data_IF_402541574005
#
_entry.id   IF_402541574005
#
_cell.length_a   1.000
_cell.length_b   1.000
_cell.length_c   1.000
_cell.angle_alpha   90.00
_cell.angle_beta   90.00
_cell.angle_gamma   90.00
#
_symmetry.space_group_name_H-M   'P 1'
#
loop_
_entity.id
_entity.type
_entity.pdbx_description
1 polymer ?
#
# COMPACT_ATOMS: atom_id res chain seq x y z
N UNK A 1 3.49 4.55 9.26
CA UNK A 1 2.28 4.24 9.68
C UNK A 1 2.44 3.35 10.91
N UNK A 2 1.85 3.17 11.96
CA UNK A 2 1.48 2.36 12.92
C UNK A 2 1.11 0.79 12.85
N UNK A 3 1.06 0.12 12.06
CA UNK A 3 0.71 -1.30 11.72
C UNK A 3 2.03 -2.05 11.24
N UNK A 4 1.83 -3.37 11.30
CA UNK A 4 3.15 -4.60 10.79
C UNK A 4 3.43 -4.29 9.71
N UNK A 5 4.04 -4.31 9.05
CA UNK A 5 4.98 -4.57 7.44
C UNK A 5 3.83 -5.40 6.62
N UNK A 6 3.49 -6.48 7.00
CA UNK A 6 2.68 -7.35 6.10
C UNK A 6 1.52 -6.12 5.86
N UNK A 7 0.34 -5.77 6.85
CA UNK A 7 -0.36 -4.65 6.33
C UNK A 7 -0.17 -3.20 5.74
N UNK A 8 1.04 -3.11 6.13
CA UNK A 8 1.24 -1.79 4.94
C UNK A 8 1.83 -2.28 3.29
N UNK A 9 1.77 -3.56 3.03
CA UNK A 9 2.38 -4.21 2.11
C UNK A 9 1.41 -4.49 1.53
N UNK A 10 0.46 -5.15 1.89
CA UNK A 10 -0.99 -5.43 0.89
C UNK A 10 -1.61 -3.94 0.94
N UNK A 11 -1.85 -3.07 2.13
CA UNK A 11 -2.35 -1.68 1.53
C UNK A 11 -1.73 -0.87 0.61
N UNK A 12 -0.43 -1.35 0.15
CA UNK A 12 0.24 -0.48 -0.71
C UNK A 12 0.29 -1.81 -2.40
N UNK A 13 0.60 -2.67 -1.85
CA UNK A 13 0.30 -3.72 -3.25
C UNK A 13 -0.59 -4.22 -3.81
N UNK A 14 -1.96 -4.05 -3.00
CA UNK A 14 -3.39 -4.53 -3.59
C UNK A 14 -4.13 -3.77 -4.20
N UNK A 15 -4.10 -3.74 -5.07
CA UNK A 15 -4.78 -2.49 -6.18
C UNK A 15 -6.06 -2.22 -6.06
N UNK A 16 -6.76 -3.47 -5.72
CA UNK A 16 -8.23 -3.23 -4.90
C UNK A 16 -8.47 -2.41 -3.66
N UNK A 17 -7.69 -2.28 -2.89
CA UNK A 17 -7.83 -1.57 -1.65
C UNK A 17 -6.98 -0.20 -2.32
N UNK A 18 -5.73 -0.08 -2.97
CA UNK A 18 -4.89 0.98 -2.92
C UNK A 18 -6.09 2.52 -3.45
N UNK A 19 -6.69 2.36 -4.64
CA UNK A 19 -7.61 2.96 -4.70
C UNK A 19 -8.40 3.93 -4.14
N UNK A 20 -8.77 2.86 -2.97
CA UNK A 20 -9.43 3.58 -1.72
C UNK A 20 -9.07 4.34 -0.83
N UNK A 21 -7.57 4.56 -0.75
CA UNK A 21 -6.91 5.69 0.34
C UNK A 21 -5.90 6.26 -0.62
N UNK A 22 -5.36 6.26 -1.95
CA UNK A 22 -5.01 6.91 -2.93
C UNK A 22 -5.27 7.93 -3.54
N UNK A 23 -6.03 9.12 -2.75
CA UNK A 23 -6.51 10.29 -2.84
C UNK A 23 -5.66 10.80 -4.80
N UNK A 24 -4.73 10.42 -5.02
CA UNK A 24 -4.08 11.25 -5.94
C UNK A 24 -4.27 10.29 -7.49
N UNK A 25 -5.17 9.36 -7.34
CA UNK A 25 -5.28 8.56 -8.38
C UNK A 25 -6.97 8.17 -8.73
N UNK A 26 -7.22 8.57 -9.78
CA UNK A 26 -8.60 8.01 -10.15
C UNK A 26 -8.78 6.33 -10.44
N UNK A 27 -7.49 6.02 -10.81
CA UNK A 27 -7.23 3.94 -10.80
C UNK A 27 -6.13 3.64 -11.26
N UNK A 28 -6.42 2.64 -10.19
CA UNK A 28 -4.65 2.14 -10.29
C UNK A 28 -4.99 0.17 -10.38
N UNK A 29 -4.69 -0.41 -11.53
CA UNK A 29 -4.65 -1.32 -11.77
C UNK A 29 -3.79 -2.01 -12.23
N UNK A 30 -3.60 -3.76 -12.05
CA UNK A 30 -2.45 -4.25 -12.89
C UNK A 30 -3.67 -4.75 -13.94
N UNK A 31 -2.70 -4.73 -15.02
CA UNK A 31 -3.11 -4.45 -16.09
C UNK A 31 -4.04 -6.15 -17.25
N UNK A 32 -3.44 -7.05 -16.23
CA UNK A 32 -3.98 -8.64 -16.62
C UNK A 32 -5.14 -8.70 -15.79
N UNK A 33 -5.74 -7.58 -14.42
CA UNK A 33 -6.69 -7.47 -13.79
C UNK A 33 -6.35 -8.00 -12.23
N UNK A 34 -4.93 -8.45 -12.06
CA UNK A 34 -4.92 -9.13 -11.31
C UNK A 34 -5.03 -8.39 -9.37
N UNK A 35 -4.87 -8.50 -8.31
CA UNK A 35 -5.41 -7.90 -7.27
C UNK A 35 -3.82 -7.13 -6.77
N UNK A 36 -2.58 -8.06 -7.26
CA UNK A 36 -1.53 -7.72 -6.46
C UNK A 36 -0.72 -7.88 -8.29
N UNK A 37 0.40 -7.20 -7.88
CA UNK A 37 1.50 -7.04 -9.18
C UNK A 37 2.27 -8.48 -8.82
N UNK A 38 3.49 -9.29 -9.39
CA UNK A 38 4.28 -9.66 -9.86
C UNK A 38 5.62 -9.39 -10.61
N UNK A 39 6.67 -10.14 -10.58
CA UNK A 39 7.86 -9.46 -11.00
C UNK A 39 7.41 -9.74 -13.54
N UNK A 40 7.48 -8.65 -13.69
CA UNK A 40 6.85 -8.33 -15.12
C UNK A 40 5.29 -8.47 -15.29
N UNK A 41 4.60 -8.08 -14.66
CA UNK A 41 3.24 -7.64 -14.31
C UNK A 41 3.24 -5.77 -14.42
N UNK A 42 2.45 -5.44 -15.21
CA UNK A 42 2.62 -3.84 -15.64
C UNK A 42 1.16 -3.63 -14.99
N UNK A 43 1.07 -2.23 -14.19
CA UNK A 43 -0.10 -1.48 -13.87
C UNK A 43 -0.18 -0.15 -14.35
N UNK A 44 -1.17 0.00 -14.22
CA UNK A 44 -2.04 1.38 -15.52
C UNK A 44 -1.95 2.08 -14.07
N UNK A 45 -1.77 3.73 -13.69
CA UNK A 45 -2.07 4.34 -12.82
C UNK A 45 -2.36 5.81 -13.45
N UNK A 46 -3.95 6.43 -13.15
CA UNK A 46 -4.33 7.75 -13.51
C UNK A 46 -4.90 8.54 -12.72
N UNK A 47 -3.70 9.18 -12.95
CA UNK A 47 -4.29 10.64 -12.00
C UNK A 47 -5.83 10.99 -11.51
N UNK A 48 -6.08 11.80 -10.61
CA UNK A 48 -7.29 12.20 -10.32
C UNK A 48 -7.27 13.76 -10.22
N UNK A 49 -8.49 14.48 -10.62
CA UNK A 49 -8.62 16.05 -10.34
C UNK A 49 -7.75 17.12 -11.99
N UNK A 50 -6.89 17.82 -11.53
CA UNK A 50 -6.18 18.41 -12.84
C UNK A 50 -5.20 17.13 -13.23
N UNK A 51 -4.67 16.10 -12.48
CA UNK A 51 -3.94 15.04 -12.88
C UNK A 51 -4.19 13.79 -13.62
N UNK A 52 -5.79 14.35 -14.38
CA UNK A 52 -6.14 13.40 -15.00
C UNK A 52 -4.96 13.28 -16.59
N UNK A 53 -5.05 14.60 -17.06
CA UNK A 53 -4.01 14.25 -18.05
C UNK A 53 -2.51 13.51 -17.86
N UNK A 54 -2.27 12.80 -16.25
CA UNK A 54 -1.31 12.31 -16.37
C UNK A 54 -1.62 10.23 -15.96
N UNK A 55 -1.49 9.69 -17.00
CA UNK A 55 -1.32 8.38 -16.79
C UNK A 55 0.29 7.56 -16.78
N UNK A 56 0.41 6.56 -15.98
CA UNK A 56 1.77 5.84 -16.18
C UNK A 56 1.18 4.29 -16.14
N UNK A 57 2.31 3.98 -16.75
CA UNK A 57 2.23 2.39 -16.85
C UNK A 57 3.52 2.16 -16.31
N UNK A 58 3.93 0.97 -15.16
CA UNK A 58 4.52 0.58 -14.34
C UNK A 58 4.79 -0.11 -14.87
N UNK A 59 5.94 -1.21 -15.06
CA UNK A 59 6.46 -2.82 -15.37
C UNK A 59 7.23 -2.80 -13.58
N UNK A 60 6.41 -3.82 -13.05
CA UNK A 60 7.68 -4.31 -11.90
C UNK A 60 8.53 -5.29 -12.15
N UNK A 61 9.64 -4.57 -11.65
CA UNK A 61 11.05 -5.33 -12.38
C UNK A 61 11.64 -6.11 -11.53
N UNK A 62 11.17 -6.16 -9.61
CA UNK A 62 11.07 -6.37 -8.66
C UNK A 62 10.05 -6.63 -7.77
N UNK A 63 9.59 -7.86 -7.56
CA UNK A 63 8.00 -7.78 -6.30
C UNK A 63 9.13 -9.36 -5.44
N UNK A 64 8.57 -9.00 -4.35
CA UNK A 64 8.35 -10.89 -3.13
C UNK A 64 7.36 -10.04 -2.41
N UNK A 65 6.42 -11.15 -2.44
CA UNK A 65 5.62 -10.75 -1.67
C UNK A 65 5.67 -10.75 -0.58
N UNK A 66 5.27 -10.32 0.68
CA UNK A 66 5.58 -10.26 2.49
C UNK A 66 5.74 -11.31 2.99
N UNK A 67 6.53 -12.54 2.76
CA UNK A 67 7.19 -13.53 3.32
C UNK A 67 8.27 -13.02 4.15
N UNK A 68 8.34 -12.65 5.16
CA UNK A 68 8.76 -11.99 6.78
C UNK A 68 9.51 -10.84 6.32
N UNK A 69 9.09 -10.04 6.59
CA UNK A 69 9.78 -9.39 7.96
C UNK A 69 8.75 -8.11 8.95
N UNK A 70 8.40 -8.69 9.75
CA UNK A 70 7.72 -8.06 10.53
C UNK A 70 8.76 -7.00 11.58
N UNK A 71 8.79 -5.98 10.95
CA UNK A 71 9.60 -4.91 12.20
C UNK A 71 8.53 -4.65 12.92
N UNK A 72 8.46 -4.78 13.78
CA UNK A 72 7.28 -4.26 14.77
C UNK A 72 7.70 -2.47 15.31
N UNK A 73 6.85 -2.15 15.06
CA UNK A 73 6.59 -0.48 15.56
C UNK A 73 6.44 -0.52 16.98
N UNK A 74 7.65 -0.42 17.80
CA UNK A 74 6.69 -0.56 19.17
C UNK A 74 6.42 0.90 19.14
N UNK A 75 5.06 1.14 19.49
CA UNK A 75 3.93 2.13 19.88
C UNK A 75 4.47 2.02 21.98
N UNK A 76 5.36 3.01 22.43
CA UNK A 76 5.58 3.35 23.35
C UNK A 76 4.40 3.92 24.24
N UNK A 77 3.04 3.53 24.43
CA UNK A 77 2.09 4.24 24.99
C UNK A 77 2.52 3.93 26.58
N UNK A 78 2.84 4.69 26.96
CA UNK A 78 3.10 4.94 28.35
C UNK A 78 1.41 5.16 29.05
N UNK A 79 0.68 4.10 29.52
CA UNK A 79 0.00 4.10 29.91
C UNK A 79 -0.14 4.10 31.77
N UNK A 80 0.07 5.55 32.36
CA UNK A 80 0.08 5.28 33.86
C UNK A 80 -1.00 4.91 34.49
N UNK A 81 -1.00 3.90 34.79
CA UNK A 81 -2.24 4.21 36.47
C UNK A 81 -2.09 4.42 37.13
N UNK A 82 -3.21 5.81 37.68
CA UNK A 82 -3.44 6.31 38.85
C UNK A 82 -3.48 4.94 39.74
N UNK A 83 -2.51 4.90 40.88
CA UNK A 83 -2.56 4.28 42.02
C UNK A 83 -2.92 4.88 43.25
N UNK A 84 -3.65 4.79 44.07
CA UNK A 84 -3.62 6.10 45.20
C UNK A 84 -3.08 5.33 46.17
N UNK A 85 -2.45 6.10 47.35
CA UNK A 85 -2.11 5.87 48.63
C UNK A 85 -2.65 7.08 48.91
#
# INVERSE_FOLDING_TARGET
MPCSATQAFETFHNHDIRTRWDSLLSSAVVEDGSSHPYVGAISSNQGRGWKRLFAMRTRFVNYKPSHHVAAACHRHCKNDPLTPT
#
